data_IF_590275270441
#
_entry.id   IF_590275270441
#
_cell.length_a   1.000
_cell.length_b   1.000
_cell.length_c   1.000
_cell.angle_alpha   90.00
_cell.angle_beta   90.00
_cell.angle_gamma   90.00
#
_symmetry.space_group_name_H-M   'P 1'
#
loop_
_entity.id
_entity.type
_entity.pdbx_description
1 polymer ?
#
# COMPACT_ATOMS: atom_id res chain seq x y z
N UNK A 1 -36.71 -38.70 2.99
CA UNK A 1 -37.06 -37.00 2.91
C UNK A 1 -35.62 -36.54 3.35
N UNK A 2 -34.92 -35.85 2.34
CA UNK A 2 -33.70 -35.13 1.64
C UNK A 2 -32.93 -35.25 2.30
N UNK A 3 -31.39 -36.05 2.68
CA UNK A 3 -30.35 -35.72 3.08
C UNK A 3 -29.67 -35.01 2.56
N UNK A 4 -28.59 -33.81 2.99
CA UNK A 4 -27.46 -32.94 2.74
C UNK A 4 -27.44 -31.61 2.14
N UNK A 5 -27.31 -30.48 3.10
CA UNK A 5 -25.93 -29.92 2.14
C UNK A 5 -25.59 -28.92 3.75
N UNK A 6 -24.30 -29.59 3.90
CA UNK A 6 -23.14 -28.83 4.64
C UNK A 6 -22.89 -27.86 3.40
N UNK A 7 -23.09 -26.34 3.97
CA UNK A 7 -22.61 -25.21 2.96
C UNK A 7 -21.49 -24.53 4.66
N UNK A 8 -20.95 -25.00 4.15
CA UNK A 8 -19.50 -24.30 5.10
C UNK A 8 -19.19 -22.85 4.59
N UNK A 9 -19.23 -21.88 4.61
CA UNK A 9 -19.50 -20.36 4.17
C UNK A 9 -17.87 -20.55 4.55
N UNK A 10 -17.39 -20.86 3.65
CA UNK A 10 -15.58 -20.27 3.86
C UNK A 10 -15.80 -18.62 3.57
N UNK A 11 -15.76 -18.34 4.87
CA UNK A 11 -15.41 -16.60 4.70
C UNK A 11 -13.79 -16.62 4.27
N UNK A 12 -14.12 -16.31 2.90
CA UNK A 12 -13.23 -15.47 2.10
C UNK A 12 -13.09 -14.52 2.76
N UNK A 13 -12.19 -14.60 3.52
CA UNK A 13 -11.18 -13.09 4.30
C UNK A 13 -10.71 -12.54 3.07
N UNK A 14 -11.59 -11.13 2.33
CA UNK A 14 -11.05 -10.68 1.56
C UNK A 14 -9.54 -10.13 2.39
N UNK A 15 -8.76 -10.26 1.38
CA UNK A 15 -7.02 -9.61 1.59
C UNK A 15 -7.13 -8.44 1.84
N UNK A 16 -7.21 -7.82 2.87
CA UNK A 16 -7.77 -6.41 3.17
C UNK A 16 -6.52 -5.55 3.14
N UNK A 17 -5.63 -5.80 1.62
CA UNK A 17 -4.62 -4.66 1.40
C UNK A 17 -4.61 -3.52 0.85
N UNK A 18 -3.91 -2.44 1.34
CA UNK A 18 -4.60 -1.14 1.07
C UNK A 18 -4.48 -1.36 -0.63
N UNK A 19 -5.21 -0.47 -1.11
CA UNK A 19 -6.13 -0.42 -2.81
C UNK A 19 -5.19 0.96 -2.87
N UNK A 20 -5.09 1.08 -4.42
CA UNK A 20 -4.28 2.79 -5.03
C UNK A 20 -5.63 3.64 -4.84
N UNK A 21 -6.80 3.19 -4.62
CA UNK A 21 -8.23 4.06 -4.00
C UNK A 21 -8.07 4.41 -2.82
N UNK A 22 -8.45 3.47 -1.93
CA UNK A 22 -8.41 3.50 -0.53
C UNK A 22 -7.14 4.77 0.08
N UNK A 23 -5.85 4.36 -0.53
CA UNK A 23 -4.49 5.04 -0.62
C UNK A 23 -5.03 5.95 -0.48
N UNK A 24 -4.86 6.36 -2.55
CA UNK A 24 -5.01 7.78 -2.95
C UNK A 24 -6.16 8.97 -1.94
N UNK A 25 -7.22 8.17 -1.45
CA UNK A 25 -8.42 8.94 -0.87
C UNK A 25 -7.93 9.83 0.53
N UNK A 26 -6.63 8.58 1.52
CA UNK A 26 -6.20 9.07 2.58
C UNK A 26 -5.19 9.69 2.39
N UNK A 27 -4.13 9.79 1.46
CA UNK A 27 -3.09 10.98 1.21
C UNK A 27 -3.90 12.28 0.69
N UNK A 28 -4.94 12.14 0.11
CA UNK A 28 -5.44 13.68 -0.75
C UNK A 28 -5.95 14.26 0.58
N UNK A 29 -7.08 13.42 1.54
CA UNK A 29 -7.20 13.87 2.42
C UNK A 29 -6.31 14.45 3.30
N UNK A 30 -5.19 13.79 3.69
CA UNK A 30 -3.57 14.70 4.23
C UNK A 30 -3.16 15.53 4.31
N UNK A 31 -3.27 15.42 2.32
CA UNK A 31 -2.50 16.47 1.70
C UNK A 31 -3.48 18.02 2.04
N UNK A 32 -4.52 17.47 2.09
CA UNK A 32 -5.47 18.81 1.63
C UNK A 32 -5.43 19.96 3.39
N UNK A 33 -5.89 18.68 4.56
CA UNK A 33 -5.95 19.23 5.83
C UNK A 33 -4.68 20.09 6.05
N UNK A 34 -4.51 20.95 7.04
CA UNK A 34 -4.16 21.62 8.21
C UNK A 34 -3.86 20.73 8.90
N UNK A 35 -3.53 19.79 9.29
CA UNK A 35 -3.47 18.76 10.40
C UNK A 35 -3.08 17.56 10.53
N UNK A 36 -2.26 17.23 11.34
CA UNK A 36 -2.35 15.78 11.86
C UNK A 36 -2.99 14.44 11.51
N UNK A 37 -4.67 14.24 11.37
CA UNK A 37 -5.12 13.55 11.59
C UNK A 37 -5.38 12.54 10.74
N UNK A 38 -4.76 12.78 9.33
CA UNK A 38 -4.48 11.76 8.34
C UNK A 38 -3.19 10.58 8.66
N UNK A 39 -2.52 11.03 9.24
CA UNK A 39 -1.58 10.05 9.88
C UNK A 39 -1.97 8.49 10.95
N UNK A 40 -2.99 8.94 11.42
CA UNK A 40 -3.38 7.51 12.30
C UNK A 40 -4.07 6.83 10.93
N UNK A 41 -4.80 7.22 9.95
CA UNK A 41 -5.47 6.45 8.74
C UNK A 41 -4.05 5.83 8.08
N UNK A 42 -2.83 6.31 7.80
CA UNK A 42 -1.58 6.19 7.16
C UNK A 42 -1.35 5.28 7.98
N UNK A 43 -1.25 5.23 9.39
CA UNK A 43 -0.54 4.06 9.87
C UNK A 43 -1.64 2.76 9.69
N UNK A 44 -3.11 3.09 9.87
CA UNK A 44 -3.77 2.00 9.81
C UNK A 44 -3.46 1.28 8.40
N UNK A 45 -3.36 2.05 7.21
CA UNK A 45 -3.29 1.20 5.63
C UNK A 45 -2.31 0.73 6.10
N UNK A 46 -0.60 0.88 6.38
CA UNK A 46 0.46 0.26 6.72
C UNK A 46 0.40 -0.93 7.76
N UNK A 47 -0.45 -1.25 8.67
CA UNK A 47 -0.44 -2.39 9.33
C UNK A 47 -1.85 -3.09 8.96
N UNK A 48 -2.47 -2.54 8.35
CA UNK A 48 -3.41 -3.41 7.29
C UNK A 48 -2.71 -4.18 6.08
N UNK A 49 -1.71 -3.52 5.68
CA UNK A 49 -0.87 -4.02 4.42
C UNK A 49 -0.23 -5.04 5.22
N UNK A 50 0.22 -4.90 6.43
CA UNK A 50 1.53 -5.84 6.66
C UNK A 50 0.69 -6.90 7.25
N UNK A 51 -0.56 -6.85 7.62
CA UNK A 51 -1.33 -7.69 8.64
C UNK A 51 -1.74 -8.72 7.19
N UNK A 52 -1.67 -8.50 6.03
CA UNK A 52 -2.35 -8.77 4.61
C UNK A 52 -1.29 -9.40 4.11
N UNK A 53 0.27 -9.44 4.61
CA UNK A 53 1.11 -9.76 4.39
C UNK A 53 2.08 -9.06 2.67
N UNK A 54 1.43 -7.64 2.81
CA UNK A 54 2.23 -6.97 1.80
C UNK A 54 3.21 -6.58 2.50
N UNK A 55 4.70 -6.35 1.20
CA UNK A 55 5.80 -6.07 1.70
C UNK A 55 6.01 -4.76 1.26
N UNK A 56 7.11 -4.50 1.55
CA UNK A 56 7.63 -2.81 1.54
C UNK A 56 7.24 -2.58 0.40
N UNK A 57 8.01 -2.92 -0.73
CA UNK A 57 7.63 -2.07 -2.16
C UNK A 57 6.63 -2.33 -2.56
N UNK A 58 5.69 -3.24 -2.17
CA UNK A 58 3.96 -3.13 -2.52
C UNK A 58 3.32 -1.90 -1.76
N UNK A 59 3.28 -1.55 -0.98
CA UNK A 59 3.27 -0.04 -0.22
C UNK A 59 3.86 1.00 -1.08
N UNK A 60 5.01 1.06 -1.30
CA UNK A 60 5.63 2.19 -1.91
C UNK A 60 4.90 2.34 -3.19
N UNK A 61 4.90 1.15 -4.09
CA UNK A 61 3.69 0.64 -5.39
C UNK A 61 2.78 1.24 -5.57
N UNK A 62 1.63 1.17 -4.34
CA UNK A 62 0.75 1.46 -3.95
C UNK A 62 0.22 3.31 -3.77
N UNK A 63 2.01 3.78 -3.12
CA UNK A 63 1.74 5.16 -3.24
C UNK A 63 2.76 6.00 -4.09
N UNK A 64 3.11 5.42 -5.11
CA UNK A 64 3.58 6.01 -6.65
C UNK A 64 2.51 6.09 -7.38
N UNK A 65 1.58 5.38 -7.16
CA UNK A 65 0.17 5.46 -8.44
C UNK A 65 -0.97 6.43 -7.68
N UNK A 66 -0.51 6.73 -6.11
CA UNK A 66 -1.86 7.00 -5.40
C UNK A 66 -1.09 8.67 -5.97
N UNK A 67 -0.15 8.83 -5.49
CA UNK A 67 0.51 10.36 -5.81
C UNK A 67 0.41 10.61 -7.37
N UNK A 68 0.82 9.50 -8.07
CA UNK A 68 0.54 9.77 -9.64
C UNK A 68 -1.39 10.29 -9.94
N UNK A 69 -2.14 9.91 -9.61
CA UNK A 69 -3.47 10.32 -9.73
C UNK A 69 -3.44 11.58 -9.11
N UNK A 70 -3.19 12.16 -7.90
CA UNK A 70 -3.12 13.44 -7.23
C UNK A 70 -2.59 14.42 -8.23
N UNK A 71 -1.05 14.11 -8.48
CA UNK A 71 -0.63 15.37 -9.48
C UNK A 71 -0.85 15.16 -10.69
N UNK A 72 -1.78 14.23 -11.83
CA UNK A 72 -2.15 14.40 -12.70
C UNK A 72 -3.86 15.02 -12.64
N UNK A 73 -4.15 15.45 -11.63
CA UNK A 73 -5.73 16.41 -11.32
C UNK A 73 -5.05 17.35 -10.72
N UNK A 74 -3.51 17.77 -10.82
CA UNK A 74 -3.63 18.97 -10.03
C UNK A 74 -2.33 19.47 -10.87
N UNK A 75 -2.63 21.32 -11.34
CA UNK A 75 -2.46 22.28 -12.20
C UNK A 75 -0.60 22.10 -11.77
N UNK A 76 0.47 20.96 -11.65
CA UNK A 76 1.58 21.31 -11.55
C UNK A 76 2.48 21.28 -12.71
N UNK A 77 4.07 22.26 -12.96
CA UNK A 77 4.72 22.14 -14.01
C UNK A 77 5.41 20.56 -14.18
N UNK A 78 5.65 20.41 -15.48
CA UNK A 78 5.78 19.15 -15.99
C UNK A 78 7.11 18.93 -15.93
N UNK A 79 8.31 19.69 -15.33
CA UNK A 79 9.41 19.33 -14.70
C UNK A 79 9.31 19.22 -13.04
N UNK A 80 8.17 19.45 -12.07
CA UNK A 80 8.21 19.48 -10.84
C UNK A 80 7.62 17.92 -10.98
N UNK A 81 6.82 17.66 -11.60
CA UNK A 81 6.22 16.12 -11.89
C UNK A 81 7.35 14.79 -12.33
N UNK A 82 8.42 15.55 -13.44
CA UNK A 82 9.49 14.71 -13.49
C UNK A 82 9.91 14.53 -12.36
N UNK A 83 10.48 15.25 -11.73
CA UNK A 83 11.10 15.24 -10.31
C UNK A 83 10.79 14.42 -9.16
N UNK A 84 9.45 14.89 -8.61
CA UNK A 84 8.95 13.68 -8.19
C UNK A 84 8.50 12.18 -8.89
N UNK A 85 8.22 12.06 -9.73
CA UNK A 85 8.35 10.06 -10.29
C UNK A 85 9.91 10.10 -10.07
N UNK A 86 11.09 10.67 -10.35
CA UNK A 86 11.91 10.36 -10.46
C UNK A 86 12.34 10.06 -8.87
N UNK A 87 11.97 10.58 -7.52
CA UNK A 87 12.69 10.83 -6.43
C UNK A 87 12.04 9.51 -5.96
N UNK A 88 10.27 9.44 -6.37
CA UNK A 88 9.78 7.65 -5.74
C UNK A 88 10.69 6.87 -6.85
N UNK A 89 10.97 6.73 -7.98
CA UNK A 89 11.71 6.01 -8.25
C UNK A 89 13.23 5.30 -7.70
N UNK A 90 14.01 6.80 -7.07
CA UNK A 90 14.65 6.34 -6.26
C UNK A 90 14.46 5.96 -5.01
N UNK A 91 13.71 6.37 -4.09
CA UNK A 91 13.24 5.67 -3.14
C UNK A 91 12.98 4.06 -3.35
N UNK A 92 12.91 4.16 -4.19
CA UNK A 92 11.90 2.44 -4.54
C UNK A 92 13.46 1.09 -4.53
N UNK A 93 14.14 2.03 -5.38
CA UNK A 93 15.72 1.39 -5.39
C UNK A 93 16.32 1.66 -4.10
N UNK A 94 15.90 2.61 -3.52
CA UNK A 94 16.89 2.35 -2.52
C UNK A 94 16.48 1.75 -0.91
N UNK A 95 15.04 1.30 -1.27
CA UNK A 95 14.61 0.12 -0.25
C UNK A 95 14.73 -1.19 -0.76
N UNK A 96 14.87 -1.75 -2.01
CA UNK A 96 14.99 -2.42 -2.15
C UNK A 96 16.11 -3.85 -1.67
N UNK A 97 17.39 -3.03 -0.90
CA UNK A 97 18.09 -3.95 0.03
C UNK A 97 17.44 -4.41 1.10
N UNK A 98 16.20 -3.39 1.62
CA UNK A 98 15.59 -3.76 2.40
C UNK A 98 14.75 -4.64 2.81
N UNK A 99 14.10 -4.63 1.53
CA UNK A 99 12.67 -5.63 1.08
C UNK A 99 13.32 -7.09 0.93
N UNK A 100 14.63 -7.05 0.23
CA UNK A 100 15.29 -8.07 0.58
C UNK A 100 15.62 -8.60 1.61
N UNK A 101 15.82 -7.94 2.48
CA UNK A 101 16.53 -8.73 3.55
C UNK A 101 15.30 -9.24 4.74
N UNK A 102 14.42 -7.83 4.54
CA UNK A 102 12.87 -8.41 5.56
C UNK A 102 12.38 -10.09 5.03
N UNK A 103 12.60 -10.22 3.20
CA UNK A 103 11.90 -11.47 2.77
C UNK A 103 12.60 -12.49 3.14
N UNK A 104 13.81 -12.65 2.52
CA UNK A 104 14.81 -13.47 3.52
C UNK A 104 14.64 -14.31 4.91
N UNK A 105 14.59 -13.02 5.70
CA UNK A 105 14.23 -13.05 7.43
C UNK A 105 12.66 -14.02 7.43
N UNK A 106 11.71 -13.77 6.98
CA UNK A 106 10.34 -14.93 6.67
C UNK A 106 10.45 -15.84 5.84
N UNK A 107 11.23 -15.95 4.96
CA UNK A 107 11.41 -17.37 4.12
C UNK A 107 11.88 -18.23 5.15
N UNK A 108 13.22 -17.88 5.96
CA UNK A 108 13.59 -18.61 6.90
C UNK A 108 12.86 -19.23 7.92
N UNK A 109 11.84 -17.95 8.72
CA UNK A 109 11.20 -18.41 9.60
C UNK A 109 9.83 -19.63 8.96
N UNK A 110 9.88 -19.63 7.85
CA UNK A 110 8.75 -20.35 7.21
C UNK A 110 9.03 -22.02 7.15
N UNK A 111 10.47 -22.11 6.91
CA UNK A 111 10.84 -23.36 6.50
C UNK A 111 11.35 -24.18 8.25
N UNK A 112 10.74 -23.74 8.93
CA UNK A 112 10.87 -24.35 10.28
C UNK A 112 9.41 -25.39 10.93
#
# INVERSE_FOLDING_TARGET
MFGRHRRSMMRTTVMNSPTVGVYHAALLDYLLSDDESGLAHAYDLGRTGLDSGCGLLQILHVHEKALGIILDSTPVDNEIRRRVDASVKFLTEALSPFAMASNGYRDLLKTR
#
